data_IF_361166962615
#
_entry.id   IF_361166962615
#
_cell.length_a   1.000
_cell.length_b   1.000
_cell.length_c   1.000
_cell.angle_alpha   90.00
_cell.angle_beta   90.00
_cell.angle_gamma   90.00
#
_symmetry.space_group_name_H-M   'P 1'
#
loop_
_entity.id
_entity.type
_entity.pdbx_description
1 polymer ?
#
# COMPACT_ATOMS: atom_id res chain seq x y z
N UNK A 1 -0.38 -13.79 16.36
CA UNK A 1 -0.16 -13.64 14.85
C UNK A 1 0.50 -12.74 13.82
N UNK A 2 1.05 -13.20 13.10
CA UNK A 2 2.46 -12.80 12.74
C UNK A 2 1.46 -12.22 11.27
N UNK A 3 1.93 -11.02 11.31
CA UNK A 3 1.65 -10.18 10.18
C UNK A 3 2.28 -9.29 9.37
N UNK A 4 2.13 -9.72 8.15
CA UNK A 4 3.59 -9.79 7.38
C UNK A 4 3.37 -8.64 6.12
N UNK A 5 3.85 -7.45 5.91
CA UNK A 5 3.15 -6.65 4.96
C UNK A 5 4.35 -6.68 3.83
N UNK A 6 3.35 -6.41 2.84
CA UNK A 6 4.70 -6.75 0.88
C UNK A 6 5.62 -5.99 1.26
N UNK A 7 5.18 -4.62 1.43
CA UNK A 7 6.28 -3.46 1.53
C UNK A 7 6.88 -2.86 3.21
N UNK A 8 7.98 -2.61 3.10
CA UNK A 8 8.50 -2.27 4.43
C UNK A 8 8.75 -0.85 5.10
N UNK A 9 8.76 0.27 5.58
CA UNK A 9 9.53 1.56 6.06
C UNK A 9 10.32 2.02 5.23
N UNK A 10 10.00 2.93 4.60
CA UNK A 10 11.48 3.47 4.34
C UNK A 10 11.48 2.56 2.58
N UNK A 11 11.06 1.46 2.08
CA UNK A 11 11.04 1.32 0.68
C UNK A 11 10.38 2.07 -0.06
N UNK A 12 10.92 2.66 -1.35
CA UNK A 12 10.65 3.16 -2.91
C UNK A 12 9.39 2.19 -3.52
N UNK A 13 8.18 2.82 -3.66
CA UNK A 13 7.17 1.85 -4.58
C UNK A 13 6.97 3.26 -5.53
N UNK A 14 6.15 2.76 -6.26
CA UNK A 14 5.70 3.62 -7.63
C UNK A 14 3.72 3.07 -7.23
N UNK A 15 3.28 4.75 -8.09
CA UNK A 15 1.85 4.49 -8.39
C UNK A 15 1.67 5.07 -8.78
N UNK A 16 0.23 5.53 -9.85
CA UNK A 16 -0.25 6.32 -10.16
C UNK A 16 -1.40 7.53 -9.74
N UNK A 17 -0.41 9.15 -9.77
CA UNK A 17 -1.42 9.90 -9.19
C UNK A 17 -1.51 11.10 -10.65
N UNK A 18 -2.77 11.33 -10.40
CA UNK A 18 -3.15 12.29 -11.69
C UNK A 18 -2.87 11.54 -12.99
N UNK A 19 -2.72 10.33 -12.99
CA UNK A 19 -2.53 9.92 -14.49
C UNK A 19 -1.11 9.52 -14.53
N UNK A 20 -0.07 10.36 -13.65
CA UNK A 20 1.05 9.61 -14.07
C UNK A 20 1.71 9.38 -12.96
N UNK A 21 3.00 8.18 -13.04
CA UNK A 21 3.55 7.62 -12.87
C UNK A 21 4.36 8.15 -11.85
N UNK A 22 4.57 8.22 -10.65
CA UNK A 22 5.08 8.74 -9.46
C UNK A 22 5.59 7.89 -8.70
N UNK A 23 6.92 7.91 -7.56
CA UNK A 23 7.23 7.49 -6.68
C UNK A 23 7.42 7.95 -5.38
N UNK A 24 7.73 7.64 -4.68
CA UNK A 24 7.94 7.63 -3.03
C UNK A 24 8.37 6.43 -2.08
N UNK A 25 8.79 6.77 -0.88
CA UNK A 25 9.37 5.97 -0.32
C UNK A 25 8.09 6.06 0.51
N UNK A 26 7.70 4.53 1.24
CA UNK A 26 6.82 4.69 2.51
C UNK A 26 7.41 5.12 3.94
N UNK A 27 6.31 6.32 4.60
CA UNK A 27 6.55 6.56 5.84
C UNK A 27 6.01 5.75 7.15
N UNK A 28 4.85 5.40 6.78
CA UNK A 28 3.93 4.91 7.85
C UNK A 28 2.88 3.64 7.40
N UNK A 29 2.81 2.35 8.21
CA UNK A 29 2.14 1.65 7.76
C UNK A 29 0.64 1.51 9.00
N UNK A 30 -0.09 1.38 8.37
CA UNK A 30 -0.87 1.28 9.10
C UNK A 30 -2.13 -0.10 8.66
N UNK A 31 -2.19 -0.93 10.32
CA UNK A 31 -2.46 -2.20 9.83
C UNK A 31 -4.05 -2.35 10.46
N UNK A 32 -5.58 -2.62 10.46
CA UNK A 32 -6.54 -2.79 11.17
C UNK A 32 -6.65 -4.06 10.66
N UNK A 33 -6.92 -4.92 12.14
CA UNK A 33 -7.53 -6.04 12.18
C UNK A 33 -8.75 -6.12 13.11
N UNK A 34 -10.11 -6.63 12.30
CA UNK A 34 -11.54 -6.36 13.06
C UNK A 34 -12.10 -7.84 12.95
N UNK A 35 -13.30 -8.52 13.62
CA UNK A 35 -13.98 -9.55 13.37
C UNK A 35 -15.48 -8.66 12.41
N UNK A 36 -15.69 -9.14 11.31
CA UNK A 36 -16.88 -8.66 10.49
C UNK A 36 -18.25 -9.36 11.48
N UNK A 37 -19.43 -9.15 10.46
CA UNK A 37 -20.80 -10.09 11.08
C UNK A 37 -20.87 -11.30 11.35
N UNK A 38 -19.90 -12.01 10.27
CA UNK A 38 -19.71 -13.25 10.32
C UNK A 38 -18.58 -14.23 11.37
N UNK A 39 -17.87 -13.28 12.15
CA UNK A 39 -17.45 -13.92 13.09
C UNK A 39 -15.74 -14.05 12.34
N UNK A 40 -15.49 -13.53 11.36
CA UNK A 40 -14.46 -14.08 10.89
C UNK A 40 -13.65 -12.71 10.96
N UNK A 41 -12.57 -12.98 11.14
CA UNK A 41 -11.44 -11.82 11.12
C UNK A 41 -10.85 -11.45 9.83
N UNK A 42 -11.08 -10.22 9.51
CA UNK A 42 -10.63 -8.95 8.46
C UNK A 42 -9.42 -8.05 8.70
N UNK A 43 -8.39 -7.86 7.61
CA UNK A 43 -7.62 -7.39 8.40
C UNK A 43 -7.52 -5.90 7.17
N UNK A 44 -7.22 -4.89 6.89
CA UNK A 44 -6.83 -4.01 6.21
C UNK A 44 -5.64 -3.55 6.35
N UNK A 45 -4.65 -3.23 5.22
CA UNK A 45 -3.07 -2.48 5.33
C UNK A 45 -3.36 -1.41 4.72
N UNK A 46 -3.23 -0.18 4.95
CA UNK A 46 -3.09 1.14 4.65
C UNK A 46 -1.26 1.57 4.49
N UNK A 47 -0.82 2.43 3.21
CA UNK A 47 0.78 2.57 3.05
C UNK A 47 0.77 4.31 2.99
N UNK A 48 1.21 4.97 4.02
CA UNK A 48 1.31 6.55 3.65
C UNK A 48 2.69 6.58 3.05
N UNK A 49 2.97 7.47 2.37
CA UNK A 49 3.91 7.72 1.45
C UNK A 49 4.37 9.10 1.90
N UNK A 50 5.63 10.06 2.14
CA UNK A 50 6.04 10.82 2.29
C UNK A 50 5.83 12.05 1.34
N UNK A 51 5.23 11.19 0.07
CA UNK A 51 4.59 12.50 -1.30
C UNK A 51 3.58 12.60 -0.95
N UNK A 52 2.26 12.73 0.16
CA UNK A 52 1.39 13.08 0.20
C UNK A 52 0.41 12.46 1.70
N UNK A 53 -0.29 13.07 2.07
CA UNK A 53 -1.13 12.45 2.71
C UNK A 53 -2.23 11.13 2.70
N UNK A 54 -2.34 11.10 1.24
CA UNK A 54 -3.18 9.84 1.24
C UNK A 54 -2.74 8.71 1.53
N UNK A 55 -3.63 7.73 1.76
CA UNK A 55 -2.98 6.23 2.00
C UNK A 55 -3.60 5.47 0.50
N UNK A 56 -2.86 4.26 0.55
CA UNK A 56 -2.89 3.45 -0.80
C UNK A 56 -3.22 2.14 -0.52
N UNK A 57 -4.06 0.90 -1.01
CA UNK A 57 -3.72 -0.35 -0.54
C UNK A 57 -2.32 -0.67 -1.59
N UNK A 58 -1.98 -2.02 -0.95
CA UNK A 58 -1.33 -2.72 -1.74
C UNK A 58 -1.37 -3.25 -3.02
N UNK A 59 -2.51 -3.55 -3.51
CA UNK A 59 -2.95 -3.52 -4.91
C UNK A 59 -2.26 -2.40 -5.86
N UNK A 60 -2.77 -0.94 -5.47
CA UNK A 60 -2.05 0.08 -5.76
C UNK A 60 -0.93 0.46 -6.15
N UNK A 61 -0.18 -0.07 -5.40
CA UNK A 61 1.05 0.27 -5.40
C UNK A 61 2.22 -0.71 -5.65
N UNK A 62 3.43 -0.60 -6.08
CA UNK A 62 4.28 -1.22 -7.67
C UNK A 62 5.92 -1.03 -6.99
N UNK A 63 6.57 -2.23 -7.10
CA UNK A 63 8.00 -2.06 -6.93
C UNK A 63 8.96 -1.42 -8.13
N UNK A 64 8.19 -1.73 -8.86
CA UNK A 64 9.26 -0.76 -10.21
C UNK A 64 7.77 -0.41 -10.95
N UNK A 65 8.59 0.10 -11.79
CA UNK A 65 7.35 0.79 -13.19
C UNK A 65 7.43 0.29 -13.88
N UNK A 66 8.09 -0.55 -14.67
CA UNK A 66 7.65 -1.67 -15.07
C UNK A 66 6.14 -2.70 -15.01
N UNK A 67 6.11 -2.76 -13.81
CA UNK A 67 5.21 -3.97 -12.95
C UNK A 67 3.78 -2.87 -12.63
N UNK A 68 3.87 -1.46 -12.42
CA UNK A 68 2.71 -0.52 -12.66
C UNK A 68 2.09 -0.26 -13.84
N UNK A 69 3.13 0.14 -15.30
CA UNK A 69 2.73 -0.05 -16.54
C UNK A 69 1.92 -1.62 -17.05
N UNK A 70 2.32 -3.08 -16.57
CA UNK A 70 1.63 -4.02 -16.91
C UNK A 70 0.41 -4.05 -16.05
N UNK A 71 -0.13 -3.10 -15.34
CA UNK A 71 -1.51 -3.57 -14.50
C UNK A 71 -2.22 -2.59 -15.12
N UNK A 72 -1.65 -1.91 -15.90
CA UNK A 72 -2.68 -0.85 -16.89
C UNK A 72 -3.77 -1.27 -17.68
#
# INVERSE_FOLDING_TARGET
MDIKTKYDLGQSVFFMKDNKVATSAIKQISIDVWYNKNNEIRMRIHYYLFSGDQFYEEDNLFLTKEELIESL
#
